data_IF_022005671155
#
_entry.id   IF_022005671155
#
_cell.length_a   1.000
_cell.length_b   1.000
_cell.length_c   1.000
_cell.angle_alpha   90.00
_cell.angle_beta   90.00
_cell.angle_gamma   90.00
#
_symmetry.space_group_name_H-M   'P 1'
#
loop_
_entity.id
_entity.type
_entity.pdbx_description
1 polymer ?
#
# COMPACT_ATOMS: atom_id res chain seq x y z
N UNK A 1 31.81 -31.12 -5.52
CA UNK A 1 30.75 -30.77 -4.57
C UNK A 1 29.78 -29.83 -4.99
N UNK A 2 28.50 -30.00 -4.99
CA UNK A 2 27.25 -28.81 -5.80
C UNK A 2 27.07 -28.18 -4.79
N UNK A 3 26.43 -26.85 -5.46
CA UNK A 3 25.52 -25.65 -4.41
C UNK A 3 24.91 -26.28 -2.84
N UNK A 4 25.01 -25.53 -2.07
CA UNK A 4 24.69 -26.48 -1.14
C UNK A 4 25.13 -27.42 -0.44
N UNK A 5 26.42 -28.05 -0.52
CA UNK A 5 26.99 -28.93 -0.07
C UNK A 5 29.08 -28.49 -0.11
N UNK A 6 29.47 -29.15 1.19
CA UNK A 6 30.76 -29.35 1.43
C UNK A 6 31.18 -30.23 1.36
N UNK A 7 32.88 -30.31 1.27
CA UNK A 7 33.59 -31.11 1.34
C UNK A 7 34.22 -32.03 2.63
N UNK A 8 33.20 -33.06 2.97
CA UNK A 8 34.06 -33.81 4.28
C UNK A 8 35.44 -34.37 4.50
N UNK A 9 36.39 -33.73 5.19
CA UNK A 9 37.93 -34.13 5.11
C UNK A 9 38.04 -35.36 5.64
N UNK A 10 37.22 -35.84 6.00
CA UNK A 10 37.22 -36.84 6.56
C UNK A 10 37.36 -38.24 5.90
N UNK A 11 36.00 -38.26 4.60
CA UNK A 11 35.50 -39.22 4.22
C UNK A 11 35.94 -38.96 2.68
N UNK A 12 36.03 -37.04 2.44
CA UNK A 12 36.63 -37.15 1.14
C UNK A 12 34.63 -36.98 0.12
N UNK A 13 33.50 -36.96 1.31
CA UNK A 13 32.63 -37.18 0.34
C UNK A 13 31.64 -35.52 0.32
N UNK A 14 30.96 -35.29 -0.29
CA UNK A 14 30.01 -34.21 -0.57
C UNK A 14 28.32 -34.31 0.38
N UNK A 15 28.50 -33.42 1.54
CA UNK A 15 27.46 -33.65 2.38
C UNK A 15 26.91 -32.17 2.22
N UNK A 16 25.08 -31.91 2.59
CA UNK A 16 24.64 -31.03 2.65
C UNK A 16 25.12 -29.72 3.71
N UNK A 17 25.03 -28.94 3.15
CA UNK A 17 25.35 -27.48 4.45
C UNK A 17 24.54 -27.91 5.72
N UNK A 18 24.77 -27.85 7.06
CA UNK A 18 23.84 -27.77 8.16
C UNK A 18 23.41 -26.89 8.28
N UNK A 19 22.05 -26.68 9.17
CA UNK A 19 21.00 -25.94 9.37
C UNK A 19 22.08 -24.90 10.31
N UNK A 20 21.50 -23.92 9.63
CA UNK A 20 22.09 -22.19 10.21
C UNK A 20 23.51 -21.96 9.44
N UNK A 21 23.76 -22.81 8.23
CA UNK A 21 24.63 -22.14 6.93
C UNK A 21 23.98 -23.14 5.93
N UNK A 22 24.45 -21.59 4.30
CA UNK A 22 24.15 -22.33 3.27
C UNK A 22 25.43 -22.12 2.68
N UNK A 23 25.48 -22.42 1.04
CA UNK A 23 26.76 -22.42 0.18
C UNK A 23 25.75 -22.14 -1.17
N UNK A 24 25.69 -21.30 -1.67
CA UNK A 24 25.28 -20.59 -3.00
C UNK A 24 26.49 -20.71 -4.52
N UNK A 25 27.13 -21.28 -4.06
CA UNK A 25 28.66 -21.47 -5.23
C UNK A 25 28.73 -23.02 -5.06
N UNK A 26 29.67 -23.61 -6.34
CA UNK A 26 30.10 -25.33 -6.09
C UNK A 26 31.34 -25.09 -5.12
N UNK A 27 31.76 -24.16 -4.54
CA UNK A 27 32.92 -24.17 -3.52
C UNK A 27 33.41 -25.10 -2.54
N UNK A 28 32.28 -25.95 -2.28
CA UNK A 28 32.28 -27.04 -1.10
C UNK A 28 32.67 -26.03 0.07
N UNK A 29 32.27 -24.74 0.63
CA UNK A 29 32.67 -24.39 1.63
C UNK A 29 30.96 -23.62 2.23
N UNK A 30 30.81 -24.03 3.51
CA UNK A 30 29.20 -23.40 3.76
C UNK A 30 29.64 -21.66 4.89
N UNK A 31 28.95 -20.90 4.35
CA UNK A 31 29.02 -19.68 5.10
C UNK A 31 28.10 -19.58 6.26
N UNK A 32 28.22 -18.88 7.66
CA UNK A 32 27.41 -18.80 8.36
C UNK A 32 26.09 -18.23 7.96
N UNK A 33 25.15 -18.33 8.63
CA UNK A 33 23.94 -17.46 8.07
C UNK A 33 23.67 -15.80 8.55
N UNK A 34 23.86 -15.14 7.67
CA UNK A 34 23.38 -14.16 8.12
C UNK A 34 22.21 -13.31 9.21
N UNK A 35 22.55 -12.06 9.82
CA UNK A 35 21.72 -11.58 10.47
C UNK A 35 20.39 -11.04 9.84
N UNK A 36 19.00 -11.29 9.97
CA UNK A 36 17.79 -11.45 9.58
C UNK A 36 16.96 -12.52 8.61
N UNK A 37 18.27 -13.31 8.16
CA UNK A 37 18.02 -14.80 7.96
C UNK A 37 17.69 -15.71 8.25
N UNK A 38 16.80 -17.04 7.32
CA UNK A 38 16.46 -18.07 8.19
C UNK A 38 17.13 -19.51 6.77
N UNK A 39 18.23 -20.04 7.62
CA UNK A 39 18.83 -20.95 6.77
C UNK A 39 18.49 -21.92 7.75
N UNK A 40 17.36 -22.89 6.72
CA UNK A 40 17.24 -24.96 6.76
C UNK A 40 18.89 -25.78 6.30
N UNK A 41 19.77 -24.98 6.20
CA UNK A 41 20.67 -25.61 5.38
C UNK A 41 20.38 -25.99 3.78
N UNK A 42 21.85 -26.70 3.10
CA UNK A 42 21.77 -26.99 1.94
C UNK A 42 22.36 -25.30 1.46
N UNK A 43 21.40 -24.90 -0.03
CA UNK A 43 21.53 -23.48 -0.35
C UNK A 43 20.38 -22.75 -0.04
N UNK A 44 19.39 -23.29 0.69
CA UNK A 44 18.41 -22.37 0.98
C UNK A 44 18.90 -21.24 2.29
N UNK A 45 18.96 -19.74 1.72
CA UNK A 45 18.89 -18.67 2.51
C UNK A 45 17.09 -18.42 2.32
N UNK A 46 16.81 -17.59 3.43
CA UNK A 46 15.60 -17.14 3.20
C UNK A 46 15.17 -15.88 4.60
N UNK A 47 14.88 -14.87 4.04
CA UNK A 47 14.51 -13.79 4.47
C UNK A 47 13.42 -13.72 5.57
N UNK A 48 14.30 -13.23 7.08
CA UNK A 48 13.20 -13.26 7.91
C UNK A 48 11.87 -12.39 7.80
N UNK A 49 10.59 -12.74 8.47
CA UNK A 49 9.30 -11.83 7.98
C UNK A 49 9.80 -10.05 8.56
N UNK A 50 9.55 -8.97 7.59
CA UNK A 50 9.60 -7.67 7.83
C UNK A 50 11.40 -7.43 7.35
N UNK A 51 11.94 -8.48 6.46
CA UNK A 51 12.75 -8.51 6.17
C UNK A 51 12.72 -8.38 4.46
N UNK A 52 13.30 -8.26 3.11
CA UNK A 52 13.58 -8.50 1.88
C UNK A 52 15.11 -8.55 1.24
N UNK A 53 15.19 -9.19 0.43
CA UNK A 53 16.77 -9.49 -0.60
C UNK A 53 16.15 -9.19 -2.04
N UNK A 54 17.34 -8.95 -2.34
CA UNK A 54 17.40 -8.53 -4.10
C UNK A 54 17.46 -9.74 -5.05
N UNK A 55 18.00 -10.16 -4.39
CA UNK A 55 17.74 -11.85 -5.33
C UNK A 55 18.12 -12.95 -4.60
N UNK A 56 17.67 -14.34 -5.14
CA UNK A 56 17.62 -15.64 -4.06
C UNK A 56 19.15 -16.01 -3.52
N UNK A 57 20.68 -15.50 -4.22
CA UNK A 57 21.70 -15.76 -4.12
C UNK A 57 22.51 -14.32 -3.22
N UNK A 58 21.60 -13.59 -2.98
CA UNK A 58 21.78 -12.26 -2.34
C UNK A 58 21.59 -12.23 -0.95
N UNK A 59 22.87 -12.08 -0.13
CA UNK A 59 23.09 -12.46 1.10
C UNK A 59 22.55 -11.08 2.06
N UNK A 60 22.36 -10.18 1.45
CA UNK A 60 22.07 -8.71 1.83
C UNK A 60 20.43 -8.53 2.64
N UNK A 61 19.91 -8.55 3.84
CA UNK A 61 18.50 -8.55 4.14
C UNK A 61 18.29 -6.83 4.59
N UNK A 62 17.45 -6.42 3.78
CA UNK A 62 17.07 -5.42 3.97
C UNK A 62 15.61 -5.09 4.97
N UNK A 63 15.60 -4.48 5.93
CA UNK A 63 14.15 -3.80 6.57
C UNK A 63 13.23 -3.04 5.38
N UNK A 64 12.17 -3.96 5.23
CA UNK A 64 10.95 -3.18 4.74
C UNK A 64 10.58 -2.18 5.55
N UNK A 65 9.99 -0.76 4.55
CA UNK A 65 9.35 -0.07 5.10
C UNK A 65 8.01 -0.02 5.92
N UNK A 66 7.40 -1.17 5.69
CA UNK A 66 6.24 -1.09 6.99
C UNK A 66 6.79 -2.79 7.28
N UNK A 67 7.54 -2.89 7.40
CA UNK A 67 8.08 -4.53 8.26
C UNK A 67 7.26 -5.49 7.75
N UNK A 68 6.68 -6.42 9.03
CA UNK A 68 6.08 -7.73 8.69
C UNK A 68 4.44 -7.05 7.82
N UNK A 69 3.98 -6.28 7.76
CA UNK A 69 2.90 -5.38 7.04
C UNK A 69 3.11 -5.77 5.50
N UNK A 70 4.61 -5.51 5.06
CA UNK A 70 4.67 -6.27 3.41
C UNK A 70 5.33 -7.07 2.91
N UNK A 71 6.63 -7.15 4.33
CA UNK A 71 7.24 -8.41 3.75
C UNK A 71 6.88 -9.55 4.71
N UNK A 72 6.45 -10.44 4.17
CA UNK A 72 5.83 -12.14 4.73
C UNK A 72 7.26 -12.96 5.04
N UNK A 73 8.34 -12.18 4.46
CA UNK A 73 9.42 -13.55 4.32
C UNK A 73 9.89 -14.47 3.61
N UNK A 74 10.71 -15.22 3.55
CA UNK A 74 11.04 -16.08 2.63
C UNK A 74 11.04 -15.43 1.39
N UNK A 75 11.33 -13.96 0.54
CA UNK A 75 11.41 -13.41 0.05
C UNK A 75 10.32 -12.34 -0.80
N UNK A 76 8.98 -13.04 0.57
CA UNK A 76 7.76 -12.84 -0.39
C UNK A 76 7.51 -11.96 -0.20
N UNK A 77 6.58 -11.06 -0.69
CA UNK A 77 5.84 -10.10 0.12
C UNK A 77 4.43 -10.56 0.55
N UNK A 78 3.46 -9.18 1.45
CA UNK A 78 2.26 -9.88 1.46
C UNK A 78 1.45 -9.48 0.57
N UNK A 79 0.17 -9.74 0.96
CA UNK A 79 -0.94 -9.92 -0.26
C UNK A 79 -1.03 -8.36 -0.27
N UNK A 80 -1.33 -7.39 -1.80
CA UNK A 80 -1.27 -6.38 -1.79
C UNK A 80 0.14 -5.92 -2.37
N UNK A 81 0.80 -6.21 -1.90
CA UNK A 81 2.21 -5.54 -1.97
C UNK A 81 3.43 -5.85 -3.08
N UNK A 82 4.15 -5.77 -3.48
CA UNK A 82 5.01 -6.07 -4.30
C UNK A 82 6.74 -5.04 -4.59
N UNK A 83 6.96 -5.61 -5.75
CA UNK A 83 8.63 -4.33 -6.37
C UNK A 83 9.51 -4.96 -4.82
N UNK A 84 10.48 -3.89 -5.24
CA UNK A 84 11.01 -3.72 -4.25
C UNK A 84 11.16 -3.47 -3.05
N UNK A 85 11.76 -4.10 -2.04
CA UNK A 85 10.79 -4.12 -0.24
C UNK A 85 9.84 -4.16 -0.30
N UNK A 86 8.83 -4.49 -0.89
CA UNK A 86 7.57 -4.94 -0.98
C UNK A 86 6.50 -3.54 -1.00
N UNK A 87 7.60 -2.28 -1.50
CA UNK A 87 7.28 -0.77 -1.15
C UNK A 87 6.14 -0.82 -2.29
N UNK A 88 5.90 -1.78 -3.58
CA UNK A 88 4.68 -1.17 -4.26
C UNK A 88 3.27 -1.66 -4.23
N UNK A 89 2.33 -1.35 -4.35
CA UNK A 89 0.83 -1.93 -4.86
C UNK A 89 0.49 -2.85 -6.03
N UNK A 90 0.47 -4.18 -5.40
CA UNK A 90 0.25 -5.18 -6.58
C UNK A 90 -0.99 -4.94 -7.55
N UNK A 91 -1.26 -5.91 -8.02
CA UNK A 91 -2.53 -5.41 -9.53
C UNK A 91 -3.78 -5.28 -8.56
N UNK A 92 -4.55 -5.17 -8.86
CA UNK A 92 -5.78 -5.17 -8.14
C UNK A 92 -5.88 -4.16 -6.77
N UNK A 93 -4.52 -3.36 -6.23
CA UNK A 93 -4.36 -2.66 -5.06
C UNK A 93 -3.84 -1.23 -5.72
N UNK A 94 -4.62 -0.04 -4.48
CA UNK A 94 -4.31 1.43 -4.72
C UNK A 94 -3.38 1.81 -3.81
N UNK A 95 -3.04 2.77 -3.54
CA UNK A 95 -2.44 3.31 -2.22
C UNK A 95 -3.53 4.14 -1.55
N UNK A 96 -3.86 4.08 -0.30
CA UNK A 96 -4.33 4.77 0.51
C UNK A 96 -3.98 5.59 1.75
N UNK A 97 -2.49 6.15 2.02
CA UNK A 97 -1.65 6.73 2.82
C UNK A 97 -0.11 6.36 1.83
N UNK A 98 0.83 6.52 3.16
CA UNK A 98 2.14 7.01 2.54
C UNK A 98 2.33 5.01 2.69
N UNK A 99 2.42 4.51 1.49
CA UNK A 99 3.46 2.98 1.33
C UNK A 99 1.86 2.02 1.67
N UNK A 100 0.98 2.39 2.10
CA UNK A 100 -0.15 1.69 2.43
C UNK A 100 -1.44 1.41 1.28
N UNK A 101 -1.00 -0.24 0.74
CA UNK A 101 -1.93 -0.62 -0.46
C UNK A 101 -3.38 -1.08 0.08
N UNK A 102 -4.51 -1.18 -0.61
CA UNK A 102 -5.63 -1.27 -0.14
C UNK A 102 -6.89 -1.66 -1.41
N UNK A 103 -7.28 -2.79 -1.56
CA UNK A 103 -7.94 -3.00 -2.93
C UNK A 103 -8.67 -1.82 -3.59
N UNK A 104 -8.42 -1.96 -4.86
CA UNK A 104 -9.24 -1.19 -5.65
C UNK A 104 -10.77 -2.01 -5.69
N UNK A 105 -11.86 -0.47 -5.90
CA UNK A 105 -13.36 -1.21 -5.61
C UNK A 105 -13.38 -1.18 -7.36
N UNK A 106 -14.02 -2.54 -7.72
CA UNK A 106 -14.13 -3.06 -8.93
C UNK A 106 -15.12 -2.06 -9.76
N UNK A 107 -14.88 -2.34 -11.07
CA UNK A 107 -15.46 -1.18 -12.23
C UNK A 107 -17.55 -1.06 -11.83
N UNK A 108 -17.66 -2.68 -11.52
CA UNK A 108 -19.23 -3.00 -11.99
C UNK A 108 -19.96 -2.57 -10.17
N UNK A 109 -19.05 -2.03 -9.44
CA UNK A 109 -19.17 -1.54 -7.79
C UNK A 109 -19.56 -0.07 -8.10
N UNK A 110 -18.11 0.33 -8.96
CA UNK A 110 -17.87 1.53 -9.00
C UNK A 110 -18.97 2.09 -9.92
N UNK A 111 -19.55 1.75 -11.06
CA UNK A 111 -20.40 2.00 -11.94
C UNK A 111 -21.73 1.61 -11.48
N UNK A 112 -22.61 0.88 -10.32
CA UNK A 112 -23.49 0.87 -9.40
C UNK A 112 -23.43 1.96 -9.02
N UNK A 113 -22.72 1.93 -7.85
CA UNK A 113 -22.35 3.13 -7.16
C UNK A 113 -22.70 4.96 -8.01
N UNK A 114 -21.98 5.32 -8.87
CA UNK A 114 -22.00 5.55 -9.89
C UNK A 114 -23.70 6.11 -10.02
N UNK A 115 -24.56 4.86 -10.46
CA UNK A 115 -25.92 5.25 -11.59
C UNK A 115 -26.67 5.76 -10.16
N UNK A 116 -26.32 5.00 -8.80
CA UNK A 116 -27.06 5.09 -7.59
C UNK A 116 -26.91 6.54 -7.27
N UNK A 117 -25.80 7.11 -7.65
CA UNK A 117 -25.82 8.65 -6.90
C UNK A 117 -26.50 9.28 -8.64
N UNK A 118 -26.65 9.08 -9.46
CA UNK A 118 -27.00 9.96 -10.41
C UNK A 118 -28.87 9.98 -10.38
N UNK A 119 -29.03 8.92 -10.54
CA UNK A 119 -30.36 8.60 -9.96
C UNK A 119 -30.87 9.45 -8.50
N UNK A 120 -30.03 9.55 -7.64
CA UNK A 120 -30.20 10.34 -6.54
C UNK A 120 -30.42 12.19 -6.55
N UNK A 121 -29.15 12.30 -7.78
CA UNK A 121 -29.32 13.58 -8.36
C UNK A 121 -30.73 14.21 -8.94
N UNK A 122 -30.97 12.90 -9.84
CA UNK A 122 -31.63 13.18 -10.61
C UNK A 122 -33.43 13.70 -9.43
N UNK A 123 -33.48 12.83 -9.01
CA UNK A 123 -34.58 12.93 -7.80
C UNK A 123 -34.66 14.30 -6.63
N UNK A 124 -33.25 14.42 -6.22
CA UNK A 124 -33.25 15.42 -5.72
C UNK A 124 -33.50 16.98 -6.41
N UNK A 125 -32.98 17.06 -7.60
CA UNK A 125 -33.82 18.12 -8.76
C UNK A 125 -34.61 18.06 -8.88
N UNK A 126 -35.55 17.04 -8.73
CA UNK A 126 -37.09 17.26 -9.31
C UNK A 126 -38.20 17.53 -8.11
N UNK A 127 -37.43 16.94 -7.08
CA UNK A 127 -38.06 17.05 -5.80
C UNK A 127 -38.03 18.97 -5.20
N UNK A 128 -36.47 19.60 -5.67
CA UNK A 128 -36.51 20.92 -5.22
C UNK A 128 -36.61 21.55 -6.52
N UNK A 129 -37.30 21.06 -7.54
CA UNK A 129 -38.07 21.81 -8.68
C UNK A 129 -39.50 21.83 -8.05
N UNK A 130 -39.58 20.99 -7.99
CA UNK A 130 -41.49 20.63 -7.64
C UNK A 130 -41.65 21.90 -6.64
N UNK A 131 -40.68 21.94 -5.12
CA UNK A 131 -41.11 22.67 -4.32
C UNK A 131 -40.95 24.08 -4.91
N UNK A 132 -40.05 24.60 -5.49
CA UNK A 132 -39.66 26.35 -6.05
C UNK A 132 -40.60 26.30 -6.76
N UNK A 133 -41.18 25.20 -7.68
CA UNK A 133 -42.57 25.46 -8.35
C UNK A 133 -43.33 26.01 -7.30
N UNK A 134 -44.22 25.09 -6.80
CA UNK A 134 -45.11 25.37 -5.73
C UNK A 134 -45.43 26.80 -5.34
N UNK A 135 -44.43 26.91 -4.72
CA UNK A 135 -43.68 28.03 -3.32
C UNK A 135 -43.80 29.48 -4.62
N UNK A 136 -43.07 29.40 -6.03
CA UNK A 136 -44.06 30.43 -6.93
C UNK A 136 -45.23 30.78 -7.72
N UNK A 137 -46.35 29.43 -6.89
CA UNK A 137 -47.86 29.16 -7.55
C UNK A 137 -48.29 29.80 -6.60
N UNK A 138 -48.23 29.70 -5.76
CA UNK A 138 -48.95 30.32 -4.36
C UNK A 138 -48.65 31.81 -3.72
N UNK A 139 -47.94 32.44 -4.37
CA UNK A 139 -47.31 33.89 -4.22
C UNK A 139 -47.63 34.16 -2.79
N UNK A 140 -46.78 33.54 -2.05
CA UNK A 140 -47.13 34.12 -0.67
C UNK A 140 -46.00 34.74 -0.32
N UNK A 141 -46.14 36.15 0.61
CA UNK A 141 -44.71 36.47 1.07
C UNK A 141 -44.35 35.85 2.00
N UNK A 142 -44.17 34.95 2.36
CA UNK A 142 -43.99 34.24 3.96
C UNK A 142 -42.60 33.98 3.19
N UNK A 143 -41.81 32.98 4.37
CA UNK A 143 -40.08 32.63 4.19
C UNK A 143 -40.50 31.07 3.34
N UNK A 144 -40.07 31.21 1.95
CA UNK A 144 -40.40 30.08 0.86
C UNK A 144 -39.08 28.91 1.73
N UNK A 145 -39.84 27.79 1.70
CA UNK A 145 -39.04 26.61 1.90
C UNK A 145 -38.08 25.94 0.93
N UNK A 146 -38.12 26.53 -0.31
CA UNK A 146 -37.18 26.38 -0.98
C UNK A 146 -35.69 27.10 -1.08
N UNK A 147 -35.74 28.29 -0.57
CA UNK A 147 -34.53 29.22 -0.26
C UNK A 147 -34.18 28.55 1.09
N UNK A 148 -34.93 27.94 1.94
CA UNK A 148 -33.93 27.24 3.07
C UNK A 148 -33.10 26.40 2.62
N UNK A 149 -33.82 25.60 1.85
CA UNK A 149 -33.59 24.43 0.78
C UNK A 149 -32.14 24.57 -0.12
N UNK A 150 -32.08 26.12 -0.71
CA UNK A 150 -30.56 26.25 -1.39
C UNK A 150 -29.78 26.66 -0.91
N UNK A 151 -29.92 27.64 0.66
CA UNK A 151 -28.80 27.92 1.54
C UNK A 151 -28.47 26.99 2.31
N UNK A 152 -29.39 25.16 2.61
CA UNK A 152 -28.31 24.54 3.36
C UNK A 152 -27.99 23.67 2.07
N UNK A 153 -28.04 23.47 0.77
CA UNK A 153 -27.24 23.02 -0.60
C UNK A 153 -25.93 23.46 -0.40
N UNK A 154 -25.87 24.82 -0.42
CA UNK A 154 -24.96 25.72 -0.75
C UNK A 154 -23.58 25.59 0.59
N UNK A 155 -24.40 25.44 2.18
CA UNK A 155 -23.58 25.27 3.16
C UNK A 155 -22.90 23.87 2.70
N UNK A 156 -23.65 22.67 2.72
CA UNK A 156 -23.52 20.89 2.39
C UNK A 156 -21.97 21.34 0.90
N UNK A 157 -22.44 21.86 -0.14
CA UNK A 157 -21.46 21.87 -1.52
C UNK A 157 -20.47 22.32 -0.94
N UNK A 158 -20.50 23.85 -0.34
CA UNK A 158 -18.86 24.42 0.60
C UNK A 158 -17.93 23.40 1.03
N UNK A 159 -19.20 22.60 2.39
CA UNK A 159 -18.17 21.77 2.90
C UNK A 159 -17.42 20.90 2.40
N UNK A 160 -18.19 20.14 1.24
CA UNK A 160 -17.64 19.04 0.59
C UNK A 160 -16.47 19.64 -0.51
N UNK A 161 -16.28 20.70 -1.20
CA UNK A 161 -14.95 21.17 -2.05
C UNK A 161 -14.25 21.31 -0.72
N UNK A 162 -14.06 22.24 0.31
CA UNK A 162 -13.36 22.27 1.03
C UNK A 162 -12.44 20.86 1.41
N UNK A 163 -13.57 19.72 2.28
CA UNK A 163 -12.73 18.86 2.49
C UNK A 163 -12.21 18.03 1.39
N UNK A 164 -12.81 17.81 0.01
CA UNK A 164 -11.68 17.73 -1.09
C UNK A 164 -10.34 18.25 -1.34
N UNK A 165 -10.69 19.79 -1.20
CA UNK A 165 -9.03 20.28 -1.08
C UNK A 165 -8.14 20.36 0.09
N UNK A 166 -8.93 19.80 1.25
CA UNK A 166 -8.32 19.49 2.56
C UNK A 166 -7.17 17.80 2.15
N UNK A 167 -8.09 16.93 1.98
CA UNK A 167 -7.45 15.79 1.74
C UNK A 167 -6.15 15.49 0.82
N UNK A 168 -6.64 16.94 -0.36
CA UNK A 168 -5.87 16.56 -0.94
C UNK A 168 -4.76 17.39 -0.71
N UNK A 169 -4.76 18.62 -0.36
CA UNK A 169 -3.73 19.34 0.04
C UNK A 169 -2.93 18.46 1.30
N UNK A 170 -3.45 18.04 2.05
CA UNK A 170 -2.71 16.73 3.16
C UNK A 170 -1.45 15.71 1.90
N UNK A 171 -2.38 15.22 1.57
CA UNK A 171 -1.76 14.37 0.55
C UNK A 171 -0.21 15.15 -0.36
N UNK A 172 -0.65 16.36 -0.46
CA UNK A 172 0.59 17.13 -1.28
C UNK A 172 1.44 17.57 -0.31
N UNK A 173 1.51 17.76 0.96
CA UNK A 173 1.59 18.46 2.34
C UNK A 173 2.64 17.54 2.42
N UNK A 174 2.18 16.40 2.87
CA UNK A 174 3.00 14.56 3.07
C UNK A 174 3.97 14.32 2.12
N UNK A 175 3.74 14.45 0.94
CA UNK A 175 4.74 14.27 -0.08
C UNK A 175 5.86 15.37 -0.53
N UNK A 176 5.64 16.87 0.03
CA UNK A 176 6.04 17.73 0.18
C UNK A 176 7.45 17.69 1.35
N UNK A 177 7.04 17.23 2.50
CA UNK A 177 7.63 17.10 3.90
C UNK A 177 8.28 15.37 3.61
N UNK A 178 7.94 15.02 3.10
CA UNK A 178 8.51 13.65 2.80
C UNK A 178 10.10 13.72 1.66
N UNK A 179 9.78 14.79 0.85
CA UNK A 179 10.43 15.10 -0.21
C UNK A 179 11.90 16.17 0.15
N UNK A 180 11.41 16.92 1.41
CA UNK A 180 12.25 18.01 2.43
C UNK A 180 13.15 17.49 3.27
N UNK A 181 12.24 15.81 3.99
CA UNK A 181 13.24 15.30 4.70
C UNK A 181 14.60 14.22 4.08
N UNK A 182 13.95 13.90 2.83
CA UNK A 182 15.14 13.40 2.05
C UNK A 182 15.88 14.32 1.82
N UNK A 183 15.65 15.18 1.24
CA UNK A 183 16.65 16.30 0.69
C UNK A 183 17.66 17.25 2.31
N UNK A 184 17.12 17.01 3.21
CA UNK A 184 17.62 17.49 4.80
C UNK A 184 18.35 16.61 5.07
N UNK A 185 18.31 15.10 4.52
CA UNK A 185 19.12 13.96 5.03
C UNK A 185 18.50 12.70 6.75
N UNK A 186 17.49 13.90 7.25
CA UNK A 186 16.93 13.00 8.51
C UNK A 186 16.83 12.11 8.46
N UNK A 187 16.85 11.28 7.28
CA UNK A 187 16.66 10.05 7.47
C UNK A 187 17.30 8.76 7.23
N UNK A 188 18.91 9.21 7.54
CA UNK A 188 20.14 8.37 7.48
C UNK A 188 20.18 8.12 8.87
N UNK A 189 18.97 7.41 9.35
CA UNK A 189 19.55 7.14 10.45
C UNK A 189 18.24 5.67 11.35
N UNK A 190 17.87 4.70 10.39
CA UNK A 190 17.77 3.12 10.70
C UNK A 190 17.63 2.40 9.59
N UNK A 191 19.01 2.04 9.76
CA UNK A 191 19.25 1.44 8.30
C UNK A 191 18.23 -0.10 8.44
#
# INVERSE_FOLDING_TARGET
CGVGEFRDNRTGVCMCCPERTYSFDASGTCLPCPENGACPGGNALEPLPGYWRSSNESTQMHLCPLGKVSCAGGGKCQQGYTGRLCASCDRGFGTTGPLRCAKCVKPTVAFGLYLCMCIGTVIFVAITVHFTYADNVEGSNDLRPSDLIKILVLYVQYHAIIGVYFSRGLSSMSTSLGRLSWCLGLEQGRL
#
